data_IF_356995513946
#
_entry.id   IF_356995513946
#
_cell.length_a   1.000
_cell.length_b   1.000
_cell.length_c   1.000
_cell.angle_alpha   90.00
_cell.angle_beta   90.00
_cell.angle_gamma   90.00
#
_symmetry.space_group_name_H-M   'P 1'
#
loop_
_entity.id
_entity.type
_entity.pdbx_description
1 polymer ?
#
# COMPACT_ATOMS: atom_id res chain seq x y z
N UNK A 1 45.40 -67.85 39.90
CA UNK A 1 44.22 -68.91 40.05
C UNK A 1 43.18 -68.18 40.20
N UNK A 2 42.14 -68.86 39.09
CA UNK A 2 41.17 -69.60 38.56
C UNK A 2 39.18 -69.30 39.35
N UNK A 3 38.98 -68.71 38.34
CA UNK A 3 37.91 -69.07 37.73
C UNK A 3 36.37 -69.83 38.44
N UNK A 4 35.05 -69.69 38.92
CA UNK A 4 34.26 -69.66 37.87
C UNK A 4 32.84 -69.41 38.20
N UNK A 5 32.09 -68.75 37.80
CA UNK A 5 30.73 -68.36 37.11
C UNK A 5 29.65 -69.36 38.18
N UNK A 6 28.32 -68.12 37.98
CA UNK A 6 27.56 -69.61 36.86
C UNK A 6 26.01 -68.33 37.34
N UNK A 7 25.22 -68.02 36.53
CA UNK A 7 23.97 -67.11 36.27
C UNK A 7 22.53 -67.29 36.62
N UNK A 8 21.79 -66.42 36.33
CA UNK A 8 20.62 -66.11 36.02
C UNK A 8 18.99 -66.32 37.16
N UNK A 9 18.45 -65.48 36.92
CA UNK A 9 17.09 -65.73 38.07
C UNK A 9 16.13 -64.27 37.42
N UNK A 10 15.23 -64.20 36.24
CA UNK A 10 14.59 -63.07 35.75
C UNK A 10 13.96 -62.16 36.41
N UNK A 11 13.52 -60.89 36.66
CA UNK A 11 12.53 -60.58 36.80
C UNK A 11 11.75 -59.78 35.34
N UNK A 12 10.33 -59.67 35.11
CA UNK A 12 9.52 -59.18 34.27
C UNK A 12 9.20 -57.97 34.92
N UNK A 13 9.51 -56.60 34.33
CA UNK A 13 9.15 -55.30 34.62
C UNK A 13 8.18 -54.81 33.41
N UNK A 14 6.83 -54.84 33.40
CA UNK A 14 6.10 -54.34 32.44
C UNK A 14 6.82 -53.01 31.68
N UNK A 15 6.57 -53.23 30.64
CA UNK A 15 6.94 -52.16 29.19
C UNK A 15 4.82 -50.92 29.47
N UNK A 16 5.31 -50.12 29.86
CA UNK A 16 4.17 -49.43 29.70
C UNK A 16 4.20 -48.47 28.58
N UNK A 17 3.61 -48.74 28.14
CA UNK A 17 3.20 -48.58 26.59
C UNK A 17 2.30 -47.24 26.83
N UNK A 18 3.40 -46.11 26.67
CA UNK A 18 3.14 -44.20 26.99
C UNK A 18 2.34 -44.73 25.16
N UNK A 19 1.16 -44.33 25.07
CA UNK A 19 0.56 -43.65 23.93
C UNK A 19 1.28 -42.37 23.56
N UNK A 20 1.63 -42.01 22.20
CA UNK A 20 2.30 -40.89 21.60
C UNK A 20 0.86 -40.66 21.19
N UNK A 21 0.50 -39.42 22.00
CA UNK A 21 -0.19 -38.90 21.89
C UNK A 21 0.80 -37.50 20.96
N UNK A 22 -0.03 -38.01 19.87
CA UNK A 22 0.48 -36.95 18.07
C UNK A 22 0.04 -35.45 18.67
N UNK A 23 0.78 -34.72 19.35
CA UNK A 23 1.04 -33.34 19.55
C UNK A 23 0.69 -33.28 17.83
N UNK A 24 -0.60 -32.87 17.87
CA UNK A 24 -1.21 -31.87 16.41
C UNK A 24 -0.25 -30.70 16.87
N UNK A 25 0.98 -30.30 15.35
CA UNK A 25 1.85 -28.77 15.68
C UNK A 25 0.87 -28.17 15.01
N UNK A 26 0.65 -27.07 15.82
CA UNK A 26 -0.18 -25.98 15.25
C UNK A 26 0.96 -25.42 13.82
N UNK A 27 0.96 -25.52 12.69
CA UNK A 27 1.13 -25.08 11.81
C UNK A 27 1.11 -23.38 11.95
N UNK A 28 2.32 -23.11 12.01
CA UNK A 28 2.86 -21.96 12.54
C UNK A 28 2.23 -20.86 11.11
N UNK A 29 1.09 -20.15 10.98
CA UNK A 29 0.35 -19.30 9.74
C UNK A 29 1.14 -18.41 9.17
N UNK A 30 2.77 -18.16 9.48
CA UNK A 30 3.68 -17.94 8.83
C UNK A 30 4.27 -17.79 7.85
N UNK A 31 5.44 -16.96 7.04
CA UNK A 31 5.86 -16.85 5.59
C UNK A 31 7.11 -18.11 5.79
N UNK A 32 7.00 -19.35 5.15
CA UNK A 32 7.83 -20.16 4.93
C UNK A 32 8.55 -20.60 3.61
N UNK A 33 9.91 -20.24 3.15
CA UNK A 33 10.36 -19.79 2.21
C UNK A 33 10.17 -21.20 0.93
N UNK A 34 9.97 -22.55 1.80
CA UNK A 34 9.67 -23.81 0.70
C UNK A 34 8.34 -23.28 0.38
N UNK A 35 7.15 -22.72 0.53
CA UNK A 35 6.16 -22.39 0.24
C UNK A 35 5.92 -21.22 -0.91
N UNK A 36 6.88 -20.28 -0.37
CA UNK A 36 7.23 -19.19 -1.58
C UNK A 36 7.96 -19.74 -2.92
N UNK A 37 8.49 -20.70 -2.70
CA UNK A 37 9.53 -21.76 -3.94
C UNK A 37 7.97 -22.22 -4.66
N UNK A 38 7.10 -22.86 -4.11
CA UNK A 38 5.73 -23.24 -4.54
C UNK A 38 4.85 -21.99 -4.96
N UNK A 39 4.61 -21.02 -4.43
CA UNK A 39 3.86 -19.53 -5.21
C UNK A 39 4.42 -18.95 -6.21
N UNK A 40 5.43 -19.38 -6.23
CA UNK A 40 6.40 -18.72 -7.61
C UNK A 40 6.72 -20.11 -8.86
N UNK A 41 5.95 -20.57 -8.30
CA UNK A 41 5.90 -21.59 -9.68
C UNK A 41 4.92 -21.71 -10.06
N UNK A 42 3.83 -21.86 -9.26
CA UNK A 42 2.15 -22.05 -9.89
C UNK A 42 1.38 -20.65 -9.57
N UNK A 43 1.55 -19.76 -8.66
CA UNK A 43 0.58 -18.92 -8.39
C UNK A 43 0.85 -17.27 -9.19
N UNK A 44 2.21 -16.71 -8.96
CA UNK A 44 2.56 -15.65 -8.93
C UNK A 44 2.35 -15.36 -11.02
N UNK A 45 1.44 -14.26 -11.20
CA UNK A 45 0.55 -13.79 -11.90
C UNK A 45 2.21 -13.24 -13.31
N UNK A 46 3.12 -13.74 -13.49
CA UNK A 46 3.88 -13.70 -14.65
C UNK A 46 3.72 -13.15 -16.01
N UNK A 47 2.38 -13.67 -16.46
CA UNK A 47 2.08 -13.04 -17.75
C UNK A 47 1.21 -11.84 -17.68
N UNK A 48 0.49 -11.50 -16.75
CA UNK A 48 -0.11 -10.36 -16.31
C UNK A 48 1.20 -9.36 -15.69
N UNK A 49 1.40 -9.44 -14.87
CA UNK A 49 2.93 -8.68 -14.53
C UNK A 49 3.74 -8.10 -15.56
N UNK A 50 4.19 -8.90 -16.87
CA UNK A 50 4.88 -8.86 -17.56
C UNK A 50 3.84 -7.95 -18.47
N UNK A 51 2.77 -8.31 -19.41
CA UNK A 51 2.12 -7.11 -20.12
C UNK A 51 1.84 -5.84 -19.23
N UNK A 52 1.68 -5.96 -17.92
CA UNK A 52 1.64 -4.62 -17.23
C UNK A 52 3.33 -3.70 -17.22
N UNK A 53 4.21 -4.32 -17.40
CA UNK A 53 5.36 -3.79 -16.83
C UNK A 53 5.54 -3.53 -18.71
N UNK A 54 5.09 -4.31 -19.52
CA UNK A 54 5.61 -3.46 -20.61
C UNK A 54 4.83 -2.53 -21.62
N UNK A 55 3.68 -1.71 -21.33
CA UNK A 55 3.05 -1.46 -21.79
C UNK A 55 2.44 -1.11 -23.00
N UNK A 56 2.53 -2.79 -23.41
CA UNK A 56 1.70 -2.92 -25.01
C UNK A 56 3.38 -3.25 -26.14
N UNK A 57 4.51 -2.77 -25.20
CA UNK A 57 5.98 -3.11 -25.89
C UNK A 57 6.20 -4.68 -25.81
N UNK A 58 5.62 -5.51 -26.38
CA UNK A 58 5.38 -6.70 -26.36
C UNK A 58 6.29 -7.65 -27.82
N UNK A 59 6.37 -6.45 -28.70
CA UNK A 59 6.52 -7.13 -30.18
C UNK A 59 5.85 -7.14 -30.88
N UNK A 60 4.36 -7.41 -30.38
CA UNK A 60 3.18 -7.76 -31.53
C UNK A 60 2.81 -6.65 -32.14
N UNK A 61 3.27 -5.09 -32.24
CA UNK A 61 3.05 -4.39 -33.17
C UNK A 61 4.11 -3.50 -33.79
N UNK A 62 4.20 -3.52 -34.79
CA UNK A 62 4.84 -3.07 -35.84
C UNK A 62 6.13 -1.81 -34.76
N UNK A 63 5.01 -0.67 -34.02
CA UNK A 63 5.28 0.39 -33.58
C UNK A 63 6.25 0.26 -32.52
N UNK A 64 5.86 -0.96 -31.81
CA UNK A 64 6.67 -1.23 -30.17
C UNK A 64 8.09 -0.89 -30.09
N UNK A 65 8.64 -0.34 -29.11
CA UNK A 65 10.07 -0.66 -28.54
C UNK A 65 10.39 -1.27 -27.76
N UNK A 66 11.03 -3.14 -28.72
CA UNK A 66 11.05 -3.95 -28.39
C UNK A 66 12.31 -4.19 -27.04
N UNK A 67 12.94 -3.08 -26.93
CA UNK A 67 13.92 -2.90 -25.85
C UNK A 67 13.16 -2.50 -24.21
N UNK A 68 11.96 -1.82 -24.46
CA UNK A 68 11.39 -1.19 -23.62
C UNK A 68 11.67 -1.91 -22.01
N UNK A 69 11.12 -3.43 -22.31
CA UNK A 69 10.99 -4.16 -21.05
C UNK A 69 12.64 -4.24 -20.36
N UNK A 70 13.26 -4.45 -21.20
CA UNK A 70 14.63 -4.72 -20.92
C UNK A 70 15.40 -3.80 -20.35
N UNK A 71 14.71 -2.40 -20.57
CA UNK A 71 15.55 -0.68 -19.51
C UNK A 71 14.61 -1.09 -18.42
N UNK A 72 13.20 -1.52 -17.80
CA UNK A 72 12.52 -1.64 -16.49
C UNK A 72 14.10 -2.26 -15.44
N UNK A 73 14.30 -1.30 -14.40
CA UNK A 73 15.17 -2.19 -13.24
C UNK A 73 13.75 -2.73 -12.55
N UNK A 74 14.19 -3.54 -12.17
CA UNK A 74 13.76 -4.64 -10.98
C UNK A 74 14.92 -4.92 -9.94
N UNK A 75 14.12 -4.76 -8.61
CA UNK A 75 15.67 -5.34 -7.51
C UNK A 75 15.19 -6.61 -6.82
N UNK A 76 15.50 -7.16 -6.46
CA UNK A 76 15.29 -8.65 -5.58
C UNK A 76 15.96 -8.15 -4.34
N UNK A 77 14.96 -8.62 -3.13
CA UNK A 77 15.43 -8.97 -1.41
C UNK A 77 15.68 -10.29 -1.72
N UNK A 78 17.42 -11.19 -1.38
CA UNK A 78 16.89 -12.56 -1.03
C UNK A 78 17.21 -12.69 0.21
N UNK A 79 17.42 -14.23 0.50
CA UNK A 79 17.65 -14.71 2.12
C UNK A 79 19.20 -14.09 2.33
N UNK A 80 19.14 -13.39 4.00
CA UNK A 80 20.33 -13.14 4.80
C UNK A 80 20.11 -11.00 4.30
N UNK A 81 18.82 -10.89 3.75
CA UNK A 81 18.71 -9.18 3.17
C UNK A 81 19.55 -8.85 2.24
N UNK A 82 19.98 -9.83 0.94
CA UNK A 82 21.07 -9.48 0.31
C UNK A 82 19.66 -8.77 -0.85
N UNK A 83 20.55 -7.34 -1.05
CA UNK A 83 20.01 -6.18 -1.71
C UNK A 83 20.05 -6.34 -3.13
N UNK A 84 19.81 -7.04 -4.00
CA UNK A 84 20.32 -7.50 -5.69
C UNK A 84 19.38 -5.36 -6.65
N UNK A 85 20.37 -4.87 -6.74
CA UNK A 85 19.11 -3.46 -8.00
C UNK A 85 20.15 -3.68 -9.31
N UNK A 86 19.08 -3.12 -9.73
CA UNK A 86 19.65 -2.82 -11.53
C UNK A 86 19.42 -4.45 -12.37
N UNK A 87 18.49 -5.31 -11.85
CA UNK A 87 18.22 -6.27 -12.36
C UNK A 87 17.10 -5.77 -13.53
N UNK A 88 17.31 -6.43 -14.57
CA UNK A 88 16.45 -6.07 -15.82
C UNK A 88 16.25 -7.58 -16.73
N UNK A 89 15.58 -7.12 -17.34
CA UNK A 89 15.02 -8.44 -18.33
C UNK A 89 14.44 -8.25 -20.07
N UNK A 90 15.37 -9.33 -20.95
CA UNK A 90 14.72 -9.12 -21.64
C UNK A 90 13.29 -9.18 -22.21
N UNK A 91 12.62 -10.36 -21.74
CA UNK A 91 11.15 -10.80 -21.56
C UNK A 91 11.08 -11.50 -20.68
N UNK A 92 9.22 -12.29 -20.40
CA UNK A 92 8.74 -12.59 -20.11
C UNK A 92 9.47 -14.31 -19.35
N UNK A 93 10.30 -14.70 -20.03
CA UNK A 93 11.22 -16.27 -20.06
C UNK A 93 12.09 -16.15 -18.67
N UNK A 94 13.06 -15.23 -19.48
CA UNK A 94 14.27 -14.61 -18.59
C UNK A 94 13.53 -13.76 -17.00
N UNK A 95 12.67 -12.88 -17.29
CA UNK A 95 12.01 -12.59 -15.65
C UNK A 95 11.42 -13.86 -14.53
N UNK A 96 10.65 -14.57 -15.13
CA UNK A 96 10.16 -16.01 -14.66
C UNK A 96 11.36 -16.71 -13.87
N UNK A 97 12.00 -17.18 -14.83
CA UNK A 97 13.06 -18.02 -14.75
C UNK A 97 14.15 -17.52 -13.48
N UNK A 98 13.99 -16.03 -13.92
CA UNK A 98 15.10 -15.33 -12.21
C UNK A 98 14.45 -14.93 -11.21
N UNK A 99 12.82 -14.75 -11.52
CA UNK A 99 12.49 -14.81 -9.56
C UNK A 99 12.15 -16.62 -9.47
N UNK A 100 11.83 -17.52 -10.26
CA UNK A 100 11.85 -18.86 -9.58
C UNK A 100 13.32 -19.56 -9.17
N UNK A 101 14.25 -18.93 -9.79
CA UNK A 101 15.32 -19.61 -9.15
C UNK A 101 16.14 -19.22 -8.28
N UNK A 102 15.93 -17.38 -7.99
CA UNK A 102 16.57 -16.57 -6.89
C UNK A 102 15.57 -16.46 -5.91
N UNK A 103 14.29 -16.77 -6.06
CA UNK A 103 13.27 -16.92 -4.99
C UNK A 103 13.24 -16.13 -3.77
N UNK A 104 13.15 -14.54 -4.73
CA UNK A 104 13.60 -13.66 -4.00
C UNK A 104 11.92 -12.88 -2.77
N UNK A 105 12.79 -12.95 -1.42
CA UNK A 105 11.71 -12.31 -0.38
C UNK A 105 11.08 -10.81 -0.60
N UNK A 106 11.62 -10.38 -1.68
CA UNK A 106 11.03 -8.98 -1.79
C UNK A 106 11.30 -8.59 -3.44
N UNK A 107 10.23 -8.27 -4.17
CA UNK A 107 10.32 -7.68 -5.65
C UNK A 107 9.98 -6.20 -5.71
N UNK A 108 11.30 -5.11 -5.60
CA UNK A 108 10.60 -4.07 -6.17
C UNK A 108 10.64 -3.64 -7.87
N UNK A 109 9.70 -2.66 -8.02
CA UNK A 109 9.94 -2.40 -9.58
C UNK A 109 10.21 -0.93 -9.18
N UNK A 110 11.06 -0.37 -10.45
CA UNK A 110 11.50 1.03 -10.53
C UNK A 110 11.56 1.53 -11.96
N UNK A 111 12.16 2.53 -12.36
CA UNK A 111 12.35 3.15 -13.76
C UNK A 111 12.80 2.08 -14.80
N UNK A 112 11.86 2.47 -16.08
CA UNK A 112 12.79 2.50 -17.48
C UNK A 112 13.49 3.42 -17.37
N UNK A 113 14.72 2.61 -17.77
CA UNK A 113 15.94 3.64 -18.23
C UNK A 113 16.12 3.84 -19.62
N UNK A 114 16.83 4.60 -19.98
CA UNK A 114 17.90 4.99 -21.22
C UNK A 114 18.26 3.93 -21.51
N UNK A 115 19.06 2.98 -20.98
CA UNK A 115 19.25 1.91 -21.49
C UNK A 115 19.35 0.91 -20.32
N UNK A 116 20.00 -0.49 -20.73
CA UNK A 116 20.28 -1.75 -19.75
C UNK A 116 20.27 -1.55 -18.70
N UNK A 117 19.76 -1.61 -17.27
CA UNK A 117 20.34 -1.73 -15.89
C UNK A 117 21.36 -2.43 -15.35
N UNK A 118 21.01 -4.14 -16.00
CA UNK A 118 22.37 -4.73 -15.60
C UNK A 118 23.70 -4.68 -16.14
N UNK A 119 23.68 -3.29 -17.60
CA UNK A 119 24.95 -3.27 -17.93
C UNK A 119 25.44 -1.64 -17.42
N UNK A 120 25.03 -1.03 -16.54
CA UNK A 120 25.27 0.39 -16.27
C UNK A 120 26.40 0.59 -16.11
N UNK A 121 27.21 -0.43 -15.41
CA UNK A 121 28.68 0.28 -15.16
C UNK A 121 29.51 0.25 -16.98
N UNK A 122 28.83 -0.19 -17.74
CA UNK A 122 29.55 -0.44 -18.92
C UNK A 122 29.27 1.25 -19.48
N UNK A 123 28.30 1.96 -19.33
CA UNK A 123 27.58 2.80 -19.68
C UNK A 123 28.39 4.21 -18.69
N UNK A 124 28.32 3.63 -17.78
CA UNK A 124 29.20 4.66 -16.62
C UNK A 124 30.62 5.52 -16.76
N UNK A 125 31.32 4.77 -18.00
CA UNK A 125 32.74 4.86 -18.74
C UNK A 125 32.50 5.64 -20.13
N UNK A 126 31.48 6.14 -20.17
CA UNK A 126 31.26 6.42 -22.08
C UNK A 126 31.00 8.11 -21.19
N UNK A 127 31.82 8.99 -22.50
CA UNK A 127 31.72 10.69 -22.10
C UNK A 127 29.77 11.13 -21.75
N UNK A 128 29.35 11.33 -21.26
CA UNK A 128 28.22 11.70 -21.97
C UNK A 128 26.88 11.26 -20.06
N UNK A 129 27.22 10.43 -19.57
CA UNK A 129 26.53 9.90 -18.47
C UNK A 129 25.15 9.07 -19.21
N UNK A 130 24.96 7.77 -20.00
CA UNK A 130 23.73 8.18 -20.60
C UNK A 130 22.84 7.04 -19.88
N UNK A 131 23.17 7.07 -18.64
CA UNK A 131 22.49 5.84 -17.81
C UNK A 131 21.00 6.85 -16.76
N UNK A 132 19.75 7.13 -17.51
CA UNK A 132 19.02 7.95 -16.73
C UNK A 132 18.03 7.58 -16.64
N UNK A 133 16.96 7.92 -15.73
CA UNK A 133 15.78 6.91 -15.65
C UNK A 133 14.93 8.10 -16.41
N UNK A 134 14.02 7.28 -17.56
CA UNK A 134 12.96 8.23 -18.16
C UNK A 134 11.69 8.17 -17.78
N UNK A 135 10.78 7.07 -17.76
CA UNK A 135 9.69 6.92 -17.24
C UNK A 135 9.54 5.69 -16.14
N UNK A 136 8.84 6.63 -15.24
CA UNK A 136 8.26 5.57 -14.29
C UNK A 136 7.08 5.67 -13.61
N UNK A 137 6.24 5.10 -13.40
CA UNK A 137 4.64 5.37 -12.45
C UNK A 137 4.86 6.08 -11.82
N UNK A 138 4.08 6.94 -11.65
CA UNK A 138 3.77 7.89 -10.45
C UNK A 138 3.26 7.62 -9.31
N UNK A 139 3.62 7.37 -8.18
CA UNK A 139 3.53 5.88 -6.89
C UNK A 139 3.34 6.99 -6.13
N UNK A 140 2.60 6.69 -4.77
CA UNK A 140 2.37 6.75 -3.38
C UNK A 140 2.32 6.11 -2.43
N UNK A 141 2.88 6.13 -1.26
CA UNK A 141 2.97 5.14 -0.01
C UNK A 141 2.41 5.63 1.08
N UNK A 142 1.58 4.68 1.77
CA UNK A 142 0.99 5.39 2.69
C UNK A 142 1.17 4.18 3.47
N UNK A 143 1.93 4.58 4.90
CA UNK A 143 1.79 3.39 6.59
C UNK A 143 1.12 4.05 7.24
N UNK A 144 0.30 3.24 7.60
CA UNK A 144 -0.23 3.23 9.11
C UNK A 144 0.60 3.69 10.20
N UNK A 145 1.82 3.58 10.36
CA UNK A 145 2.94 4.14 10.86
C UNK A 145 3.26 5.61 11.24
N UNK A 146 2.40 6.00 10.42
CA UNK A 146 2.83 7.66 9.93
C UNK A 146 1.66 8.08 10.75
N UNK A 147 0.70 7.17 11.28
CA UNK A 147 -0.34 7.56 11.94
C UNK A 147 -0.48 7.41 13.49
N UNK A 148 0.50 7.12 13.77
CA UNK A 148 1.27 6.51 15.98
C UNK A 148 0.39 7.53 16.43
N UNK A 149 0.35 8.85 16.15
CA UNK A 149 0.19 10.22 17.16
C UNK A 149 -1.55 10.43 16.93
N UNK A 150 -2.25 10.21 16.28
CA UNK A 150 -3.77 9.75 16.22
C UNK A 150 -4.41 8.62 16.60
N UNK A 151 -3.77 7.01 16.33
CA UNK A 151 -4.20 5.96 16.49
C UNK A 151 -3.85 5.65 17.89
N UNK A 152 -5.27 5.24 18.46
CA UNK A 152 -4.73 4.58 19.95
C UNK A 152 -4.83 2.82 20.39
N UNK A 153 -5.87 2.01 19.13
CA UNK A 153 -5.74 0.98 19.30
C UNK A 153 -4.80 0.26 18.85
N UNK A 154 -3.43 0.25 17.79
CA UNK A 154 -2.37 -0.14 17.95
C UNK A 154 -1.16 0.97 17.73
N UNK A 155 -0.06 0.07 17.76
CA UNK A 155 1.13 0.88 17.70
C UNK A 155 2.27 0.19 16.21
N UNK A 156 3.08 1.36 15.84
CA UNK A 156 4.16 1.04 15.04
C UNK A 156 3.64 0.03 13.96
N UNK A 157 3.86 -1.39 13.75
CA UNK A 157 4.00 -2.06 12.54
C UNK A 157 2.18 -3.11 12.47
N UNK A 158 1.89 -2.65 13.67
CA UNK A 158 0.21 -3.66 13.85
C UNK A 158 -0.98 -2.91 13.19
N UNK A 159 -1.59 -3.54 13.11
CA UNK A 159 -2.75 -2.90 12.23
C UNK A 159 -4.25 -4.00 12.77
N UNK A 160 -5.61 -3.07 12.99
CA UNK A 160 -6.78 -3.61 13.11
C UNK A 160 -7.79 -3.19 12.43
N UNK A 161 -9.02 -3.18 12.38
CA UNK A 161 -10.15 -3.36 11.88
C UNK A 161 -10.40 -1.42 12.52
N UNK A 162 -10.46 -1.23 13.66
CA UNK A 162 -10.50 0.14 14.26
C UNK A 162 -9.32 1.35 13.65
N UNK A 163 -8.53 0.69 13.31
CA UNK A 163 -7.49 2.24 12.50
C UNK A 163 -7.07 2.02 10.91
N UNK A 164 -7.48 0.20 10.01
CA UNK A 164 -7.88 0.51 8.82
C UNK A 164 -8.60 1.30 8.45
N UNK A 165 -9.83 2.29 8.66
CA UNK A 165 -10.30 3.43 7.47
C UNK A 165 -9.36 4.47 7.70
N UNK A 166 -8.23 4.70 8.32
CA UNK A 166 -7.30 5.64 7.66
C UNK A 166 -6.32 5.32 6.50
N UNK A 167 -6.79 3.79 6.16
CA UNK A 167 -6.18 3.78 4.62
C UNK A 167 -7.39 3.51 3.67
N UNK A 168 -8.55 3.37 4.33
CA UNK A 168 -9.76 3.77 3.41
C UNK A 168 -9.75 5.19 2.89
N UNK A 169 -9.96 5.98 3.93
CA UNK A 169 -9.81 7.50 3.70
C UNK A 169 -8.60 7.99 3.00
N UNK A 170 -7.33 7.58 3.13
CA UNK A 170 -6.43 7.75 2.09
C UNK A 170 -6.26 7.55 0.65
N UNK A 171 -7.51 6.28 0.11
CA UNK A 171 -7.28 5.80 -0.75
C UNK A 171 -8.74 6.19 -1.59
N UNK A 172 -9.49 6.87 -0.70
CA UNK A 172 -10.77 7.80 -1.29
C UNK A 172 -10.49 9.29 -1.98
N UNK A 173 -9.47 9.90 -1.26
CA UNK A 173 -8.99 11.17 -0.95
C UNK A 173 -8.22 11.06 -2.04
N UNK A 174 -7.19 10.45 -2.34
CA UNK A 174 -6.18 10.34 -3.59
C UNK A 174 -7.19 10.03 -4.35
N UNK A 175 -7.73 8.60 -4.55
CA UNK A 175 -7.74 7.92 -5.66
C UNK A 175 -9.32 9.14 -6.79
N UNK A 176 -10.16 9.92 -5.79
CA UNK A 176 -10.27 10.84 -5.90
C UNK A 176 -9.96 12.64 -7.10
N UNK A 177 -9.31 12.91 -6.36
CA UNK A 177 -8.40 14.10 -7.05
C UNK A 177 -7.46 13.68 -8.19
N UNK A 178 -6.91 12.20 -8.13
CA UNK A 178 -5.79 11.54 -9.03
C UNK A 178 -7.26 11.85 -10.62
N UNK A 179 -8.17 11.07 -10.57
CA UNK A 179 -9.13 10.99 -11.57
C UNK A 179 -9.47 12.48 -11.61
N UNK A 180 -10.57 13.65 -10.81
CA UNK A 180 -10.83 14.42 -10.77
C UNK A 180 -10.13 15.42 -11.33
N UNK A 181 -8.83 15.82 -10.88
CA UNK A 181 -8.03 17.12 -10.43
C UNK A 181 -7.14 16.66 -11.73
N UNK A 182 -6.56 16.12 -11.71
CA UNK A 182 -4.95 15.56 -12.98
C UNK A 182 -5.78 15.04 -14.09
N UNK A 183 -7.00 14.21 -14.13
CA UNK A 183 -7.36 13.59 -15.13
C UNK A 183 -6.89 12.18 -15.36
N UNK A 184 -6.11 11.44 -14.28
CA UNK A 184 -5.43 10.27 -14.93
C UNK A 184 -6.41 9.06 -14.58
N UNK A 185 -6.51 7.83 -15.13
CA UNK A 185 -7.47 7.13 -15.54
C UNK A 185 -6.78 5.61 -15.02
N UNK A 186 -5.67 5.40 -15.15
CA UNK A 186 -5.04 4.34 -14.93
C UNK A 186 -4.43 3.69 -13.52
N UNK A 187 -5.13 3.77 -12.40
CA UNK A 187 -4.77 3.68 -10.88
C UNK A 187 -5.04 2.60 -10.45
N UNK A 188 -4.26 1.98 -10.10
CA UNK A 188 -3.70 0.61 -9.24
C UNK A 188 -3.55 1.31 -8.00
N UNK A 189 -4.72 0.63 -6.94
CA UNK A 189 -4.25 0.63 -5.24
C UNK A 189 -3.75 -1.30 -5.30
N UNK A 190 -3.26 -1.13 -4.61
CA UNK A 190 -2.37 -2.51 -3.42
C UNK A 190 -1.85 -2.41 -2.30
N UNK A 191 -2.34 -3.21 -1.77
CA UNK A 191 -2.33 -3.68 -0.04
C UNK A 191 -0.77 -4.13 -0.19
N UNK A 192 0.23 -3.16 0.89
CA UNK A 192 1.28 -3.22 1.56
C UNK A 192 1.91 -4.77 1.76
N UNK A 193 0.99 -5.51 2.00
CA UNK A 193 1.01 -7.08 2.71
C UNK A 193 1.09 -6.88 4.24
N UNK A 194 1.03 -5.69 4.63
CA UNK A 194 1.07 -5.77 6.38
C UNK A 194 0.23 -4.61 6.95
N UNK A 195 0.92 -3.15 6.16
CA UNK A 195 -0.14 -1.63 7.11
C UNK A 195 0.04 -0.83 6.31
N UNK A 196 -0.26 -0.59 4.93
CA UNK A 196 -0.53 0.37 4.22
C UNK A 196 -0.93 0.14 3.00
N UNK A 197 -1.00 0.90 2.20
CA UNK A 197 -1.56 0.74 0.96
C UNK A 197 -0.30 1.63 -0.40
N UNK A 198 -0.18 1.18 -1.34
CA UNK A 198 0.75 1.85 -2.75
C UNK A 198 -0.60 1.73 -3.89
N UNK A 199 -0.30 3.31 -4.21
CA UNK A 199 -0.85 4.01 -5.51
C UNK A 199 0.12 3.83 -6.45
N UNK A 200 -0.13 3.16 -8.00
CA UNK A 200 0.60 2.99 -8.79
C UNK A 200 -0.06 4.19 -10.07
N UNK A 201 -0.22 5.34 -10.39
CA UNK A 201 -0.85 5.72 -11.38
C UNK A 201 0.21 5.58 -12.73
N UNK A 202 -0.81 4.98 -13.41
CA UNK A 202 0.49 4.67 -14.89
C UNK A 202 0.02 4.97 -16.14
N UNK A 203 -1.01 5.63 -16.17
CA UNK A 203 -1.11 7.05 -17.75
C UNK A 203 0.30 7.11 -18.28
N UNK A 204 0.44 7.17 -19.42
CA UNK A 204 1.43 7.42 -19.91
C UNK A 204 1.65 9.12 -19.98
N UNK A 205 1.19 10.09 -19.77
CA UNK A 205 1.46 11.19 -19.12
C UNK A 205 2.20 11.36 -17.49
N UNK A 206 1.85 10.31 -16.54
CA UNK A 206 1.88 10.27 -15.79
C UNK A 206 3.49 9.72 -15.36
N UNK A 207 3.70 8.18 -16.22
CA UNK A 207 4.68 7.50 -16.30
C UNK A 207 5.87 8.43 -16.61
N UNK A 208 5.36 10.29 -17.17
CA UNK A 208 7.19 10.65 -17.94
C UNK A 208 7.23 12.46 -17.19
N UNK A 209 6.38 11.93 -15.97
CA UNK A 209 6.48 13.05 -15.25
C UNK A 209 8.26 13.74 -14.88
N UNK A 210 8.54 14.69 -14.93
CA UNK A 210 9.55 14.98 -14.33
C UNK A 210 10.17 14.93 -12.99
N UNK A 211 10.57 14.52 -12.26
CA UNK A 211 10.94 14.86 -10.69
C UNK A 211 10.05 16.28 -9.96
N UNK A 212 10.07 17.67 -10.76
CA UNK A 212 9.82 18.84 -10.20
C UNK A 212 8.15 18.66 -10.30
N UNK A 213 7.73 17.79 -11.39
CA UNK A 213 6.45 17.58 -11.64
C UNK A 213 5.88 16.99 -10.88
N UNK A 214 6.35 15.94 -10.58
CA UNK A 214 6.45 14.54 -9.68
C UNK A 214 6.11 15.32 -7.90
N UNK A 215 7.17 16.21 -7.83
CA UNK A 215 7.33 17.26 -6.38
C UNK A 215 5.81 18.02 -6.01
N UNK A 216 5.74 18.71 -7.07
CA UNK A 216 5.28 19.49 -7.82
C UNK A 216 2.91 18.74 -7.15
N UNK A 217 2.88 17.64 -7.42
CA UNK A 217 1.62 16.60 -7.58
C UNK A 217 1.83 16.56 -6.56
N UNK A 218 3.01 15.33 -5.44
CA UNK A 218 3.02 15.69 -4.36
C UNK A 218 2.63 16.42 -2.92
N UNK A 219 3.17 17.96 -2.95
CA UNK A 219 2.94 19.16 -2.85
C UNK A 219 1.16 19.30 -2.83
N UNK A 220 0.90 19.06 -3.38
CA UNK A 220 -0.48 19.64 -3.89
C UNK A 220 -1.69 18.27 -2.65
N UNK A 221 -0.72 17.55 -2.76
CA UNK A 221 -1.78 16.20 -1.47
C UNK A 221 -0.90 16.80 -0.11
N UNK A 222 0.41 17.13 0.52
CA UNK A 222 0.55 18.06 1.37
C UNK A 222 0.01 18.82 1.93
N UNK A 223 -0.87 18.41 3.05
CA UNK A 223 -1.77 19.07 4.16
C UNK A 223 -0.78 19.17 5.49
N UNK A 224 -0.50 17.96 5.70
CA UNK A 224 0.42 17.57 6.92
C UNK A 224 1.99 17.87 7.04
N UNK A 225 1.73 19.29 8.17
CA UNK A 225 2.93 19.28 7.92
C UNK A 225 3.96 19.71 8.75
N UNK A 226 3.18 19.36 10.46
CA UNK A 226 4.01 19.79 11.48
C UNK A 226 5.08 18.54 11.66
N UNK A 227 5.91 18.76 12.58
CA UNK A 227 6.77 17.90 13.35
C UNK A 227 6.16 17.77 14.66
N UNK A 228 7.25 16.52 14.95
CA UNK A 228 6.40 16.19 16.84
C UNK A 228 6.67 17.21 17.59
N UNK A 229 7.24 18.46 17.74
CA UNK A 229 7.62 19.54 18.31
C UNK A 229 6.22 20.25 17.97
N UNK A 230 5.03 20.29 17.00
CA UNK A 230 4.09 20.87 16.79
C UNK A 230 2.96 20.52 17.20
N UNK A 231 2.37 21.30 18.00
CA UNK A 231 0.78 21.44 18.55
C UNK A 231 -0.06 21.26 17.71
N UNK A 232 0.07 21.87 16.29
CA UNK A 232 -0.93 22.08 15.42
C UNK A 232 -0.15 21.73 14.12
N UNK A 233 -0.52 20.30 13.41
CA UNK A 233 0.49 19.75 12.50
C UNK A 233 -0.59 19.74 11.30
N UNK A 234 -1.72 20.14 11.59
CA UNK A 234 -2.53 21.06 9.53
C UNK A 234 -2.93 22.55 10.24
N UNK A 235 -2.27 23.21 9.27
CA UNK A 235 -2.75 24.78 9.62
C UNK A 235 -3.54 25.55 7.64
N UNK A 236 -4.81 25.83 7.87
CA UNK A 236 -5.26 25.81 6.54
C UNK A 236 -5.73 27.39 6.79
N UNK A 237 -4.48 28.02 6.06
CA UNK A 237 -5.00 29.41 6.16
C UNK A 237 -5.76 30.10 4.86
N UNK A 238 -5.81 30.83 4.59
CA UNK A 238 -6.73 31.82 4.25
C UNK A 238 -8.20 31.76 4.30
N UNK A 239 -8.70 32.55 3.47
CA UNK A 239 -10.42 33.41 3.58
C UNK A 239 -11.18 32.17 2.71
N UNK A 240 -11.00 31.28 2.16
CA UNK A 240 -11.54 30.21 1.07
C UNK A 240 -10.49 28.74 1.33
N UNK A 241 -11.45 27.65 1.50
CA UNK A 241 -10.63 26.62 1.51
C UNK A 241 -10.22 26.16 0.05
N UNK A 242 -9.24 25.54 -0.06
CA UNK A 242 -9.04 25.07 -2.01
C UNK A 242 -10.31 24.10 -2.16
N UNK A 243 -10.82 23.81 -3.18
CA UNK A 243 -11.99 23.26 -3.63
C UNK A 243 -11.59 21.98 -3.77
N UNK A 244 -10.24 21.20 -3.43
CA UNK A 244 -9.90 19.56 -3.35
C UNK A 244 -9.90 19.56 -1.59
N UNK A 245 -9.69 20.56 -0.84
CA UNK A 245 -9.61 20.06 0.70
C UNK A 245 -11.05 20.45 1.25
N UNK A 246 -12.19 21.28 0.40
CA UNK A 246 -13.68 21.19 0.41
C UNK A 246 -14.37 19.68 0.51
N UNK A 247 -14.14 19.53 -0.80
CA UNK A 247 -14.22 17.91 -1.26
C UNK A 247 -13.99 16.64 -0.35
N UNK A 248 -13.26 16.36 0.19
CA UNK A 248 -12.12 15.76 0.77
C UNK A 248 -12.97 15.91 2.18
N UNK A 249 -12.49 17.25 2.85
CA UNK A 249 -13.26 17.48 4.38
C UNK A 249 -15.16 17.06 3.84
N UNK A 250 -15.62 17.39 3.08
CA UNK A 250 -17.37 17.23 3.40
C UNK A 250 -17.51 15.87 2.77
N UNK A 251 -17.12 15.07 1.84
CA UNK A 251 -17.48 13.68 1.44
C UNK A 251 -16.37 12.44 1.68
N UNK A 252 -15.16 13.07 2.69
CA UNK A 252 -14.65 11.94 3.34
C UNK A 252 -14.52 11.63 4.77
N UNK A 253 -13.67 13.04 5.20
CA UNK A 253 -12.95 12.84 6.32
C UNK A 253 -13.79 13.22 7.49
N UNK A 254 -14.83 13.92 7.29
CA UNK A 254 -15.53 14.56 8.18
C UNK A 254 -16.82 13.25 8.92
N UNK A 255 -17.00 12.13 8.21
CA UNK A 255 -18.16 11.38 8.22
C UNK A 255 -17.22 10.52 8.82
N UNK A 256 -15.83 9.71 8.48
CA UNK A 256 -15.37 8.77 8.86
C UNK A 256 -14.35 9.11 10.51
N UNK A 257 -14.75 10.88 10.78
CA UNK A 257 -13.86 10.75 12.10
C UNK A 257 -15.01 10.52 13.08
N UNK A 258 -16.45 10.90 12.56
CA UNK A 258 -17.44 11.66 13.51
C UNK A 258 -17.77 10.06 13.68
N UNK A 259 -18.41 9.19 12.29
CA UNK A 259 -18.61 7.54 12.67
C UNK A 259 -18.23 7.02 12.80
N UNK A 260 -16.50 6.70 12.45
CA UNK A 260 -16.00 5.40 12.88
C UNK A 260 -14.45 5.90 13.82
N UNK A 261 -13.86 6.82 13.77
CA UNK A 261 -12.70 6.96 14.12
C UNK A 261 -12.57 7.71 15.64
N UNK A 262 -14.04 8.27 16.24
CA UNK A 262 -13.90 9.33 17.19
C UNK A 262 -13.90 8.15 18.27
N UNK A 263 -15.26 7.59 18.40
CA UNK A 263 -15.15 6.11 18.90
C UNK A 263 -14.41 4.96 19.19
N UNK A 264 -13.90 4.44 17.92
CA UNK A 264 -12.89 3.54 17.63
C UNK A 264 -11.49 3.44 18.44
N UNK A 265 -10.75 4.97 18.60
CA UNK A 265 -9.72 5.20 18.90
C UNK A 265 -10.10 6.02 20.26
N UNK A 266 -11.51 6.33 21.07
CA UNK A 266 -11.67 6.70 22.20
C UNK A 266 -10.64 7.86 22.17
N UNK A 267 -11.14 9.17 21.61
CA UNK A 267 -10.25 9.97 20.99
C UNK A 267 -9.95 11.38 22.31
N UNK A 268 -11.75 11.30 22.62
CA UNK A 268 -12.00 12.05 24.27
C UNK A 268 -12.46 11.34 25.03
N UNK A 269 -12.32 10.37 25.08
CA UNK A 269 -12.76 9.57 26.16
C UNK A 269 -12.05 9.82 27.07
N UNK A 270 -10.74 9.77 27.49
CA UNK A 270 -9.49 10.09 28.50
C UNK A 270 -8.67 10.95 28.49
N UNK A 271 -8.59 11.70 30.11
CA UNK A 271 -7.50 12.92 29.88
C UNK A 271 -6.22 13.12 28.88
N UNK A 272 -5.84 12.15 29.16
CA UNK A 272 -4.14 12.07 28.20
C UNK A 272 -5.09 12.65 26.77
N UNK A 273 -6.01 11.63 25.91
CA UNK A 273 -6.60 11.63 24.72
C UNK A 273 -6.85 13.13 24.88
N UNK A 274 -8.65 13.90 25.07
CA UNK A 274 -8.86 14.52 25.17
C UNK A 274 -7.58 16.46 25.23
N UNK A 275 -6.56 15.55 26.03
CA UNK A 275 -5.71 16.70 26.04
C UNK A 275 -4.93 17.42 25.03
N UNK A 276 -4.74 16.75 23.70
CA UNK A 276 -3.89 16.38 22.90
C UNK A 276 -5.03 17.09 21.56
N UNK A 277 -6.48 16.65 21.86
CA UNK A 277 -7.34 17.94 21.13
C UNK A 277 -7.37 19.29 21.28
N UNK A 278 -7.30 19.53 22.79
CA UNK A 278 -7.92 20.65 23.56
C UNK A 278 -6.00 21.49 23.03
N UNK A 279 -5.45 21.10 22.78
CA UNK A 279 -3.95 21.29 22.86
C UNK A 279 -4.19 21.92 21.15
N UNK A 280 -4.76 21.47 20.05
CA UNK A 280 -4.62 22.37 18.84
C UNK A 280 -5.65 23.32 19.06
N UNK A 281 -6.85 24.04 19.77
CA UNK A 281 -7.20 24.74 20.03
C UNK A 281 -6.35 26.26 20.09
N UNK A 282 -6.08 27.12 19.69
CA UNK A 282 -5.89 28.61 19.64
C UNK A 282 -6.17 29.21 20.87
N UNK A 283 -7.19 29.55 21.46
CA UNK A 283 -8.20 30.03 22.31
C UNK A 283 -7.81 29.38 24.10
N UNK A 284 -6.74 29.58 24.80
CA UNK A 284 -6.53 28.57 26.14
C UNK A 284 -7.66 28.59 26.95
N UNK A 285 -8.82 30.01 26.71
CA UNK A 285 -9.50 29.77 27.55
C UNK A 285 -10.95 29.28 26.97
N UNK A 286 -11.15 28.78 25.98
CA UNK A 286 -12.09 28.06 25.05
C UNK A 286 -11.71 26.41 25.37
N UNK A 287 -9.97 26.13 25.74
CA UNK A 287 -9.62 24.93 26.32
C UNK A 287 -9.91 24.55 27.12
N UNK A 288 -9.46 25.69 28.67
CA UNK A 288 -9.79 25.45 29.93
C UNK A 288 -11.37 25.23 30.24
N UNK A 289 -12.61 26.16 29.21
CA UNK A 289 -13.51 25.65 29.20
C UNK A 289 -13.94 24.43 29.50
N UNK A 290 -13.88 23.96 28.14
CA UNK A 290 -13.97 21.96 27.80
C UNK A 290 -13.13 21.50 29.00
N UNK A 291 -12.31 21.43 29.37
CA UNK A 291 -11.61 20.58 30.44
C UNK A 291 -12.10 20.98 31.73
N UNK A 292 -12.66 21.95 32.46
CA UNK A 292 -13.82 22.20 33.31
C UNK A 292 -14.70 20.89 33.31
N UNK A 293 -15.67 21.55 32.03
CA UNK A 293 -16.78 20.79 31.79
C UNK A 293 -16.45 19.36 31.85
N UNK A 294 -15.57 18.62 31.17
CA UNK A 294 -15.09 17.60 30.73
C UNK A 294 -14.61 16.74 32.43
N UNK A 295 -13.98 17.59 33.30
CA UNK A 295 -13.70 16.94 34.40
C UNK A 295 -14.50 17.06 35.42
N UNK A 296 -15.62 18.08 35.57
CA UNK A 296 -16.50 17.72 36.42
C UNK A 296 -17.79 16.66 36.18
N UNK A 297 -17.61 16.42 35.32
CA UNK A 297 -18.79 15.10 34.31
C UNK A 297 -18.09 14.20 34.81
N UNK A 298 -16.61 13.73 35.29
CA UNK A 298 -16.74 12.51 35.93
C UNK A 298 -17.23 12.10 37.13
N UNK A 299 -17.77 13.16 37.63
CA UNK A 299 -18.92 12.88 39.10
C UNK A 299 -20.22 12.10 39.05
N UNK A 300 -20.76 12.30 37.48
CA UNK A 300 -22.15 12.34 37.11
C UNK A 300 -22.01 10.56 36.57
N UNK A 301 -22.82 9.92 36.90
CA UNK A 301 -22.70 8.58 35.73
C UNK A 301 -23.32 8.99 34.27
N UNK A 302 -23.11 9.42 33.64
CA UNK A 302 -22.81 9.38 31.93
C UNK A 302 -24.46 8.46 32.01
N UNK A 303 -24.91 9.05 30.58
CA UNK A 303 -25.87 8.03 30.19
C UNK A 303 -25.47 7.22 29.00
N UNK A 304 -26.02 5.96 28.67
CA UNK A 304 -25.83 5.19 27.69
C UNK A 304 -25.05 5.19 26.05
N UNK A 305 -25.12 7.08 26.57
CA UNK A 305 -24.16 7.79 25.60
C UNK A 305 -22.78 7.29 25.48
N UNK A 306 -22.38 7.57 23.83
CA UNK A 306 -20.78 7.48 23.91
C UNK A 306 -19.99 8.75 24.05
N UNK A 307 -19.67 8.71 25.36
CA UNK A 307 -18.50 9.86 25.90
C UNK A 307 -17.75 10.87 24.79
N UNK A 308 -17.28 10.13 23.59
CA UNK A 308 -16.23 11.19 22.85
C UNK A 308 -16.95 11.80 21.46
N UNK A 309 -18.97 11.14 21.10
CA UNK A 309 -19.56 11.74 20.83
C UNK A 309 -19.98 13.29 21.48
N UNK A 310 -20.23 13.01 22.50
CA UNK A 310 -20.96 13.81 23.31
C UNK A 310 -19.76 14.88 23.64
N UNK A 311 -18.57 14.76 23.93
CA UNK A 311 -17.50 15.75 24.38
C UNK A 311 -17.33 16.51 22.64
N UNK A 312 -17.47 15.66 21.89
CA UNK A 312 -17.36 15.97 20.38
C UNK A 312 -18.67 17.46 19.78
N UNK A 313 -19.30 16.64 20.33
CA UNK A 313 -21.06 18.00 19.84
C UNK A 313 -20.49 19.70 20.91
N UNK A 314 -20.27 19.32 21.96
CA UNK A 314 -19.70 20.32 23.00
C UNK A 314 -18.55 21.02 22.52
N UNK A 315 -17.35 20.38 22.02
CA UNK A 315 -16.26 21.04 21.38
C UNK A 315 -16.58 22.17 19.89
N UNK A 316 -17.50 21.34 19.20
CA UNK A 316 -17.76 21.77 18.05
C UNK A 316 -19.24 23.20 18.34
N UNK A 317 -19.97 23.20 19.21
CA UNK A 317 -20.97 24.17 20.08
C UNK A 317 -20.32 25.57 19.96
N UNK A 318 -18.77 24.93 20.90
CA UNK A 318 -17.91 26.38 21.54
C UNK A 318 -17.51 26.90 20.48
N UNK A 319 -16.94 26.00 19.93
CA UNK A 319 -16.00 26.61 18.70
C UNK A 319 -16.75 27.64 17.27
N UNK A 320 -17.91 26.76 17.05
CA UNK A 320 -18.77 27.39 16.08
C UNK A 320 -19.96 28.89 16.74
N UNK A 321 -20.45 29.00 17.71
CA UNK A 321 -21.20 29.75 18.69
C UNK A 321 -20.78 31.22 18.29
N UNK A 322 -19.51 31.77 17.99
CA UNK A 322 -19.30 32.50 17.32
C UNK A 322 -19.55 34.02 18.51
N UNK A 323 -19.49 33.45 20.04
CA UNK A 323 -18.87 33.99 21.30
C UNK A 323 -17.64 34.51 20.97
N UNK A 324 -16.93 34.02 20.67
CA UNK A 324 -15.16 33.87 20.47
C UNK A 324 -14.92 34.26 18.72
N UNK A 325 -14.28 35.19 18.96
CA UNK A 325 -13.92 36.04 17.62
C UNK A 325 -12.66 35.91 17.30
N UNK A 326 -11.45 34.68 17.58
CA UNK A 326 -10.10 34.51 17.68
C UNK A 326 -10.01 34.59 16.38
N UNK A 327 -8.62 34.86 16.17
CA UNK A 327 -7.60 34.23 15.44
C UNK A 327 -7.36 33.00 15.12
N UNK A 328 -7.65 32.28 14.17
CA UNK A 328 -7.66 30.80 13.94
C UNK A 328 -8.60 29.70 14.76
N UNK A 329 -9.63 30.42 15.22
CA UNK A 329 -10.93 29.72 15.40
C UNK A 329 -11.82 29.11 14.64
N UNK A 330 -11.75 30.05 13.27
CA UNK A 330 -12.48 29.82 12.22
C UNK A 330 -13.02 28.51 11.42
N UNK A 331 -11.46 27.66 11.50
CA UNK A 331 -11.47 26.27 11.05
C UNK A 331 -10.78 25.07 11.89
N UNK A 332 -10.86 25.63 12.88
CA UNK A 332 -10.16 24.93 14.56
C UNK A 332 -10.75 23.19 14.52
N UNK A 333 -12.14 22.87 13.77
CA UNK A 333 -12.69 22.21 13.94
C UNK A 333 -12.37 20.98 12.57
N UNK A 334 -12.22 21.82 11.12
CA UNK A 334 -11.81 21.12 10.21
C UNK A 334 -10.29 20.49 10.69
N UNK A 335 -9.21 21.37 11.09
CA UNK A 335 -7.82 21.40 11.18
C UNK A 335 -7.94 20.28 12.16
N UNK A 336 -8.90 19.88 13.36
CA UNK A 336 -8.46 19.12 14.41
C UNK A 336 -9.03 17.51 13.54
N UNK A 337 -10.16 17.46 12.67
CA UNK A 337 -10.66 16.79 11.66
C UNK A 337 -9.45 16.24 10.58
N UNK A 338 -8.67 17.03 9.98
CA UNK A 338 -7.62 17.04 9.17
C UNK A 338 -6.53 16.46 9.86
N UNK A 339 -5.95 16.57 11.03
CA UNK A 339 -4.66 16.01 11.36
C UNK A 339 -5.19 14.95 12.11
N UNK A 340 -5.93 14.61 12.30
CA UNK A 340 -6.39 13.04 12.92
C UNK A 340 -6.97 12.17 11.66
N UNK A 341 -7.58 12.90 10.67
CA UNK A 341 -7.66 11.10 9.23
C UNK A 341 -6.94 11.85 7.50
N UNK A 342 -6.64 13.18 7.63
CA UNK A 342 -6.22 13.32 6.58
C UNK A 342 -5.09 12.47 5.85
N UNK A 343 -5.14 12.29 4.53
CA UNK A 343 -3.66 11.41 4.09
C UNK A 343 -1.97 11.79 4.60
N UNK A 344 -1.13 10.83 5.54
CA UNK A 344 -0.20 11.12 5.04
C UNK A 344 1.18 10.36 4.10
N UNK A 345 1.57 10.91 3.26
CA UNK A 345 2.10 10.52 2.20
C UNK A 345 3.79 10.18 2.55
N UNK A 346 4.41 9.40 2.18
CA UNK A 346 5.68 9.54 2.39
C UNK A 346 5.84 10.25 0.76
N UNK A 347 6.45 10.82 1.40
CA UNK A 347 6.98 12.15 0.22
C UNK A 347 7.91 12.08 -1.09
N UNK A 348 9.34 11.38 -0.44
CA UNK A 348 10.54 10.43 -1.05
C UNK A 348 10.11 9.37 -2.15
N UNK A 349 9.39 8.62 -2.01
CA UNK A 349 8.45 7.48 -2.66
C UNK A 349 8.39 8.28 -3.72
N UNK A 350 7.29 9.26 -3.41
CA UNK A 350 6.44 10.40 -4.57
C UNK A 350 7.63 11.09 -5.36
N UNK A 351 8.34 11.95 -5.02
CA UNK A 351 9.15 12.54 -5.78
C UNK A 351 10.33 12.49 -6.72
N UNK A 352 10.73 11.29 -6.46
CA UNK A 352 11.86 10.53 -7.29
C UNK A 352 11.48 9.85 -8.62
N UNK A 353 11.95 9.76 -9.44
CA UNK A 353 11.98 9.12 -10.84
C UNK A 353 12.37 7.80 -10.35
N UNK A 354 13.68 7.75 -9.80
CA UNK A 354 14.66 6.34 -9.35
C UNK A 354 14.52 5.69 -7.80
N UNK A 355 13.00 6.02 -7.81
CA UNK A 355 12.64 5.29 -6.38
C UNK A 355 11.71 3.63 -6.94
N UNK A 356 11.99 3.19 -5.99
CA UNK A 356 11.78 1.42 -5.91
C UNK A 356 10.77 1.57 -5.50
N UNK A 357 9.21 0.87 -5.83
CA UNK A 357 8.52 0.06 -4.94
C UNK A 357 8.19 -1.25 -5.05
N UNK A 358 7.57 -2.03 -4.19
CA UNK A 358 7.38 -3.39 -3.74
C UNK A 358 6.44 -3.61 -4.77
N UNK A 359 6.89 -4.57 -5.45
CA UNK A 359 5.83 -5.32 -6.74
C UNK A 359 4.09 -5.86 -6.42
N UNK A 360 3.24 -6.00 -6.96
CA UNK A 360 2.19 -6.09 -6.64
C UNK A 360 2.20 -7.47 -6.72
N UNK A 361 1.33 -8.38 -5.74
CA UNK A 361 1.49 -9.97 -5.98
C UNK A 361 2.71 -10.00 -5.10
N UNK A 362 3.55 -9.76 -4.38
CA UNK A 362 4.54 -10.02 -3.53
C UNK A 362 4.03 -10.70 -1.76
N UNK A 363 4.91 -11.40 -1.74
CA UNK A 363 4.10 -12.04 -0.03
C UNK A 363 5.15 -11.39 0.90
N UNK A 364 4.55 -10.85 1.70
CA UNK A 364 5.23 -9.99 2.47
C UNK A 364 5.69 -11.16 3.82
N UNK A 365 7.37 -10.83 4.17
CA UNK A 365 7.95 -11.62 5.01
C UNK A 365 7.29 -12.04 6.20
N UNK A 366 7.10 -11.17 6.76
CA UNK A 366 6.56 -11.36 8.40
C UNK A 366 5.40 -11.73 8.61
N UNK A 367 3.96 -11.24 7.25
CA UNK A 367 2.82 -11.84 7.74
C UNK A 367 2.55 -13.04 6.59
N UNK A 368 3.21 -13.30 5.61
CA UNK A 368 2.79 -14.26 4.61
C UNK A 368 1.50 -14.16 3.89
N UNK A 369 1.57 -12.62 3.85
CA UNK A 369 -0.07 -11.87 3.22
C UNK A 369 0.52 -11.54 1.14
N UNK A 370 -0.13 -11.89 0.60
CA UNK A 370 -0.32 -11.96 -0.76
C UNK A 370 -0.35 -9.91 -0.87
N UNK A 371 0.17 -9.38 -1.27
CA UNK A 371 0.03 -7.76 -2.15
C UNK A 371 -0.98 -7.64 -3.19
N UNK A 372 -1.96 -7.60 -2.66
CA UNK A 372 -2.94 -8.22 -3.33
C UNK A 372 -3.21 -6.55 -4.44
N UNK A 373 -4.36 -6.32 -5.20
CA UNK A 373 -5.27 -5.15 -5.46
C UNK A 373 -6.20 -4.83 -4.45
N UNK A 374 -6.74 -3.41 -4.34
CA UNK A 374 -7.42 -2.89 -3.71
C UNK A 374 -8.43 -2.37 -4.57
N UNK A 375 -9.69 -2.48 -4.71
CA UNK A 375 -10.83 -1.62 -5.64
C UNK A 375 -11.19 -0.06 -4.77
N UNK A 376 -10.70 1.03 -5.03
CA UNK A 376 -11.08 1.94 -4.81
C UNK A 376 -12.36 2.71 -4.41
N UNK A 377 -13.27 1.92 -5.23
CA UNK A 377 -15.01 2.41 -5.09
C UNK A 377 -15.39 1.68 -4.06
N UNK A 378 -14.88 0.18 -3.68
CA UNK A 378 -15.64 -0.62 -2.80
C UNK A 378 -14.33 -0.86 -1.55
N UNK A 379 -13.50 0.17 -1.00
CA UNK A 379 -12.53 0.47 -0.32
C UNK A 379 -12.67 -0.17 0.60
N UNK A 380 -13.89 0.55 1.16
CA UNK A 380 -14.56 0.46 2.54
C UNK A 380 -15.22 -0.71 3.33
N UNK A 381 -15.09 -1.64 2.32
CA UNK A 381 -15.03 -3.23 2.20
C UNK A 381 -13.82 -3.86 2.47
N UNK A 382 -13.02 -3.73 2.07
CA UNK A 382 -11.26 -4.39 2.40
C UNK A 382 -11.23 -4.32 3.81
N UNK A 383 -11.01 -5.76 4.17
CA UNK A 383 -10.47 -6.58 5.57
C UNK A 383 -8.75 -6.48 4.87
N UNK A 384 -7.49 -6.11 5.50
CA UNK A 384 -6.34 -6.52 5.80
C UNK A 384 -6.24 -8.21 6.24
N UNK A 385 -7.23 -8.29 7.27
CA UNK A 385 -6.85 -9.36 8.22
C UNK A 385 -7.55 -10.56 7.26
N UNK A 386 -8.32 -10.53 6.09
CA UNK A 386 -8.81 -12.04 5.48
C UNK A 386 -7.81 -11.97 4.18
N UNK A 387 -6.71 -11.22 3.51
CA UNK A 387 -6.06 -11.33 2.80
C UNK A 387 -5.32 -12.20 2.72
N UNK A 388 -5.41 -13.41 1.22
CA UNK A 388 -4.71 -14.39 1.72
C UNK A 388 -3.33 -15.01 1.95
N UNK A 389 -3.04 -15.39 2.98
CA UNK A 389 -1.59 -16.12 3.31
C UNK A 389 -0.91 -16.88 2.31
N UNK A 390 0.32 -17.11 2.22
CA UNK A 390 0.78 -17.99 1.82
C UNK A 390 0.66 -19.20 1.72
N UNK A 391 0.75 -19.59 2.93
CA UNK A 391 0.20 -21.02 3.75
C UNK A 391 -1.19 -21.13 3.22
N UNK A 392 -2.25 -20.79 3.47
CA UNK A 392 -3.58 -20.32 2.80
C UNK A 392 -3.53 -21.10 1.73
N UNK A 393 -3.21 -20.69 0.76
CA UNK A 393 -2.80 -20.56 -1.02
C UNK A 393 -2.82 -22.19 -0.80
N UNK A 394 -1.39 -22.33 -0.09
CA UNK A 394 -1.14 -23.92 -0.36
C UNK A 394 -1.91 -24.62 0.21
N UNK A 395 -2.34 -24.81 1.05
CA UNK A 395 -3.67 -25.84 1.57
C UNK A 395 -4.82 -25.88 0.49
N UNK A 396 -4.88 -24.64 0.18
CA UNK A 396 -6.08 -24.29 -1.41
C UNK A 396 -5.19 -25.40 -2.44
N UNK A 397 -4.30 -25.38 -2.77
CA UNK A 397 -3.53 -25.87 -4.28
C UNK A 397 -3.73 -27.59 -3.64
N UNK A 398 -3.39 -27.44 -2.59
CA UNK A 398 -3.10 -29.35 -1.65
C UNK A 398 -4.63 -29.68 -1.78
N UNK A 399 -5.72 -28.88 -1.56
CA UNK A 399 -7.25 -29.60 -1.47
C UNK A 399 -7.78 -29.72 -2.99
N UNK A 400 -7.49 -28.33 -3.74
CA UNK A 400 -7.91 -28.35 -5.03
C UNK A 400 -7.26 -29.66 -6.21
N UNK A 401 -6.75 -30.30 -6.05
CA UNK A 401 -6.28 -31.43 -6.81
C UNK A 401 -7.63 -32.40 -6.94
N UNK A 402 -8.56 -32.05 -6.06
CA UNK A 402 -9.88 -33.07 -6.46
C UNK A 402 -10.86 -32.29 -7.30
N UNK A 403 -11.15 -31.11 -7.88
CA UNK A 403 -11.52 -30.74 -8.58
C UNK A 403 -11.35 -30.07 -10.15
N UNK A 404 -11.51 -31.20 -10.62
CA UNK A 404 -10.95 -31.07 -12.69
C UNK A 404 -11.96 -30.36 -13.03
N UNK A 405 -12.32 -29.46 -12.76
CA UNK A 405 -13.56 -28.20 -13.55
C UNK A 405 -12.85 -26.93 -13.72
N UNK A 406 -11.91 -26.96 -13.61
CA UNK A 406 -10.95 -25.87 -13.40
C UNK A 406 -9.50 -25.50 -14.27
N UNK A 407 -9.04 -25.29 -15.55
CA UNK A 407 -8.62 -24.74 -16.70
C UNK A 407 -6.97 -24.43 -16.03
N UNK A 408 -6.91 -23.37 -14.96
CA UNK A 408 -5.84 -23.33 -14.44
C UNK A 408 -5.63 -23.17 -12.93
N UNK A 409 -4.71 -23.98 -12.29
CA UNK A 409 -4.32 -23.71 -10.71
C UNK A 409 -4.31 -22.62 -10.03
N UNK A 410 -4.78 -21.35 -10.08
CA UNK A 410 -4.94 -20.29 -9.98
C UNK A 410 -6.16 -19.81 -9.40
N UNK A 411 -7.00 -20.41 -9.87
CA UNK A 411 -8.47 -20.09 -10.13
C UNK A 411 -9.14 -20.99 -9.34
N UNK A 412 -8.22 -22.36 -8.18
CA UNK A 412 -8.73 -22.56 -7.65
C UNK A 412 -8.25 -22.30 -6.11
N UNK A 413 -7.59 -21.04 -6.29
CA UNK A 413 -7.23 -20.21 -4.86
C UNK A 413 -7.89 -19.07 -4.52
N UNK A 414 -8.38 -19.00 -3.47
CA UNK A 414 -8.43 -17.07 -2.72
C UNK A 414 -7.71 -16.08 -3.70
N UNK A 415 -6.53 -16.41 -4.43
CA UNK A 415 -5.84 -15.33 -5.01
C UNK A 415 -6.15 -15.10 -6.70
N UNK A 416 -7.46 -16.02 -7.28
CA UNK A 416 -7.64 -15.82 -8.15
C UNK A 416 -8.35 -14.40 -8.51
N UNK A 417 -9.46 -14.20 -7.64
CA UNK A 417 -10.35 -13.29 -7.73
C UNK A 417 -9.62 -12.14 -7.47
N UNK A 418 -8.60 -11.84 -6.90
CA UNK A 418 -7.82 -10.71 -7.12
C UNK A 418 -7.12 -10.76 -8.41
N UNK A 419 -6.49 -11.70 -8.91
CA UNK A 419 -6.05 -11.73 -10.34
C UNK A 419 -7.40 -11.26 -11.28
N UNK A 420 -7.99 -11.79 -11.16
CA UNK A 420 -9.38 -11.59 -12.00
C UNK A 420 -9.56 -9.86 -12.41
N UNK A 421 -9.60 -9.40 -10.89
CA UNK A 421 -9.78 -8.16 -10.81
C UNK A 421 -9.04 -7.57 -11.61
N UNK A 422 -7.65 -7.42 -11.01
CA UNK A 422 -6.52 -7.20 -11.54
C UNK A 422 -6.64 -6.87 -13.13
N UNK A 423 -6.53 -8.13 -14.04
CA UNK A 423 -7.23 -8.07 -15.30
C UNK A 423 -8.13 -7.16 -15.51
N UNK A 424 -9.17 -6.82 -15.25
CA UNK A 424 -10.37 -6.92 -15.70
C UNK A 424 -10.45 -5.47 -15.64
N UNK A 425 -10.20 -4.58 -14.45
CA UNK A 425 -10.38 -3.63 -13.87
C UNK A 425 -9.41 -2.54 -14.03
N UNK A 426 -8.38 -2.89 -14.36
CA UNK A 426 -7.00 -2.48 -14.39
C UNK A 426 -6.43 -2.50 -15.75
N UNK A 427 -5.77 -3.90 -15.68
CA UNK A 427 -4.52 -4.64 -16.90
C UNK A 427 -5.38 -4.73 -18.32
N UNK A 428 -6.72 -4.95 -18.43
CA UNK A 428 -7.28 -4.68 -19.80
C UNK A 428 -7.32 -3.10 -20.10
N UNK A 429 -8.07 -2.60 -19.43
CA UNK A 429 -8.73 -0.80 -19.76
C UNK A 429 -7.36 -0.06 -20.63
N UNK A 430 -6.28 -0.60 -19.42
CA UNK A 430 -4.34 0.33 -19.69
C UNK A 430 -3.75 -0.40 -20.85
N UNK A 431 -3.88 -1.82 -21.08
CA UNK A 431 -3.47 -2.37 -22.56
C UNK A 431 -4.25 -1.66 -23.89
N UNK A 432 -5.68 -1.65 -23.64
CA UNK A 432 -6.20 -0.74 -24.78
C UNK A 432 -5.93 0.85 -24.83
N UNK A 433 -5.56 1.35 -24.11
CA UNK A 433 -4.90 2.60 -24.07
C UNK A 433 -3.79 2.57 -24.41
N UNK A 434 -2.48 2.01 -24.05
CA UNK A 434 -1.18 1.59 -25.05
C UNK A 434 -1.20 1.33 -25.89
N UNK A 435 -2.16 0.55 -26.72
CA UNK A 435 -2.19 -0.31 -28.24
C UNK A 435 -2.84 0.94 -28.63
N UNK A 436 -3.62 2.04 -28.23
CA UNK A 436 -4.18 3.23 -28.99
C UNK A 436 -2.99 4.19 -29.38
N UNK A 437 -2.12 4.53 -28.19
CA UNK A 437 -1.05 5.43 -28.01
C UNK A 437 -0.36 5.08 -29.12
N UNK A 438 0.21 3.37 -28.96
CA UNK A 438 1.01 3.17 -30.36
C UNK A 438 0.98 3.21 -31.50
N UNK A 439 -0.67 2.95 -32.05
CA UNK A 439 -1.11 2.92 -33.06
C UNK A 439 -1.01 4.36 -33.87
N UNK A 440 -1.56 5.56 -32.71
CA UNK A 440 -1.78 6.74 -32.94
C UNK A 440 -0.18 7.10 -33.18
N UNK A 441 0.87 6.85 -32.83
CA UNK A 441 2.48 7.54 -33.04
C UNK A 441 3.43 6.72 -34.06
N UNK A 442 2.84 5.72 -34.75
CA UNK A 442 3.11 5.06 -35.63
C UNK A 442 2.72 5.22 -37.12
N UNK A 443 1.35 5.48 -36.81
CA UNK A 443 0.67 6.51 -37.88
C UNK A 443 1.33 7.08 -38.23
N UNK A 444 1.36 8.40 -37.21
CA UNK A 444 2.27 9.89 -37.39
C UNK A 444 3.50 9.72 -37.90
N UNK A 445 4.35 8.65 -37.36
CA UNK A 445 5.88 8.43 -37.93
C UNK A 445 5.18 7.60 -39.54
N UNK A 446 4.50 7.31 -39.87
CA UNK A 446 4.21 6.57 -41.56
C UNK A 446 3.84 7.99 -42.28
N UNK A 447 3.24 8.95 -41.37
CA UNK A 447 2.48 9.82 -42.24
C UNK A 447 4.14 10.72 -42.79
N UNK A 448 4.71 11.21 -41.72
CA UNK A 448 6.28 12.22 -41.55
C UNK A 448 6.89 11.14 -42.51
N UNK A 449 6.77 9.68 -42.48
CA UNK A 449 8.13 8.92 -44.04
C UNK A 449 7.49 9.83 -45.36
N UNK A 450 6.22 9.42 -45.51
CA UNK A 450 5.34 9.20 -46.78
C UNK A 450 5.90 11.31 -47.02
N UNK A 451 5.45 12.32 -46.22
CA UNK A 451 6.09 13.85 -46.58
C UNK A 451 7.06 13.70 -47.25
N UNK A 452 8.37 13.14 -45.97
CA UNK A 452 9.78 13.62 -46.57
C UNK A 452 10.42 13.18 -47.99
N UNK A 453 9.51 12.17 -48.78
CA UNK A 453 9.96 11.30 -49.93
C UNK A 453 8.96 12.20 -50.86
N UNK A 454 7.94 13.19 -50.64
CA UNK A 454 7.67 13.66 -51.77
C UNK A 454 8.20 15.05 -52.46
N UNK A 455 9.49 15.03 -52.06
CA UNK A 455 10.49 16.42 -52.25
C UNK A 455 11.63 15.61 -53.73
#
# INVERSE_FOLDING_TARGET
>A
MTRDEVENGGDRMEIDEREENQENGMEIDGFNPKYLKVYYRKLFPYGDMFKWMSYGNDGKHPGCDMSYFGRREFSFTIENDIYLRYQSFDGLSELENSIKEKCPLKIDIGAVYSVDPAKRNAYAQSDGNVFTAVERELVFDIDISDYDDVRYCCKGADVCLDCWPLMTIAIKVIDTALRDDFGFNHILWVYSGRRGVHCWVCDRKARRLTDEQRGAIADYFRVYKGNENSNKKVSLPGQALHPFLVRSYTEVLKDFFEAKLLSSQSLLSTEEKYEKILEMIPDSNIASELQGKWQENKRSSMPKEDVDIVRWEQLKRILQSGKHKGQGLRRCVEEIIFSFTYPRLDMEVSRKMGHLLKAPFCVHPQTGRVCVPIDPNHCDEFDPTTVPTLSQLLKELNMGGLREDAENELDRTSLGDSVKFFRSSFLQPLLKSCKEDIESSYSAKLQQSKNSLSW
#
